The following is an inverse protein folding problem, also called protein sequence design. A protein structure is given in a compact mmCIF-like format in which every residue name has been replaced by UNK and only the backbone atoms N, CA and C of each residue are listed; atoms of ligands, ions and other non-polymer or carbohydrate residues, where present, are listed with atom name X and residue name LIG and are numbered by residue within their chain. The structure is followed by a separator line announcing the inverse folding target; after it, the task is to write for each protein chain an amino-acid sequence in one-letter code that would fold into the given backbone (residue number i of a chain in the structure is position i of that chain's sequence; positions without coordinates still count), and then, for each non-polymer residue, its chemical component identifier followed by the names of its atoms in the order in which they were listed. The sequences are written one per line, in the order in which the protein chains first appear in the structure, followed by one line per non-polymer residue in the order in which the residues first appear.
data_IF_770491406974
#
_entry.id   IF_770491406974
#
_cell.length_a   1.000
_cell.length_b   1.000
_cell.length_c   1.000
_cell.angle_alpha   90.00
_cell.angle_beta   90.00
_cell.angle_gamma   90.00
#
_symmetry.space_group_name_H-M   'P 1'
#
loop_
_entity.id
_entity.type
_entity.pdbx_description
1 polymer ?
#
# COMPACT_ATOMS: atom_id res chain seq x y z
N UNK A 1 -16.58 6.21 -0.76
CA UNK A 1 -15.61 5.42 -1.20
C UNK A 1 -14.74 5.98 -2.65
N UNK A 2 -14.03 7.31 -2.09
CA UNK A 2 -13.34 7.60 -3.65
C UNK A 2 -12.00 7.40 -3.41
N UNK A 3 -11.04 8.06 -2.59
CA UNK A 3 -10.36 8.25 -2.42
C UNK A 3 -9.70 7.16 -1.07
N UNK A 4 -8.75 6.39 -2.00
CA UNK A 4 -8.68 5.33 -1.17
C UNK A 4 -6.77 4.96 -0.79
N UNK A 5 -6.49 4.89 0.45
CA UNK A 5 -5.10 4.50 0.53
C UNK A 5 -4.57 3.23 1.10
N UNK A 6 -3.82 2.31 0.91
CA UNK A 6 -3.79 0.80 0.89
C UNK A 6 -2.66 1.12 1.77
N UNK A 7 -2.11 0.38 3.11
CA UNK A 7 -1.28 0.48 3.22
C UNK A 7 -0.94 -0.76 4.46
N UNK A 8 0.39 -1.45 4.26
CA UNK A 8 0.54 -2.60 5.00
C UNK A 8 2.86 -3.25 4.59
N UNK A 9 2.63 -3.83 5.68
CA UNK A 9 3.80 -4.35 5.44
C UNK A 9 4.49 -5.34 4.20
N UNK A 10 5.46 -5.16 3.74
CA UNK A 10 6.14 -5.91 2.32
C UNK A 10 5.03 -7.13 3.01
N UNK A 11 5.04 -7.86 1.76
CA UNK A 11 3.92 -9.09 1.34
C UNK A 11 2.74 -9.40 2.04
N UNK A 12 2.21 -8.18 2.79
CA UNK A 12 0.83 -8.71 2.95
C UNK A 12 -0.41 -8.41 2.12
N UNK A 13 0.37 -8.52 0.53
CA UNK A 13 -0.86 -8.28 0.06
C UNK A 13 -1.67 -6.96 -0.39
N UNK A 14 -0.64 -5.98 0.01
CA UNK A 14 -1.69 -5.29 -0.52
C UNK A 14 -2.28 -4.48 -1.36
N UNK A 15 -1.52 -4.76 -3.00
CA UNK A 15 -1.54 -4.56 -4.21
C UNK A 15 -2.67 -6.01 -4.85
N UNK A 16 -2.48 -7.05 -4.19
CA UNK A 16 -3.66 -7.95 -4.31
C UNK A 16 -4.81 -7.39 -3.71
N UNK A 17 -5.31 -6.66 -2.35
CA UNK A 17 -6.52 -6.00 -1.91
C UNK A 17 -6.93 -4.74 -2.95
N UNK A 18 -5.76 -4.16 -3.42
CA UNK A 18 -5.70 -2.97 -4.48
C UNK A 18 -6.62 -3.20 -5.53
N UNK A 19 -6.36 -4.33 -6.40
CA UNK A 19 -6.45 -4.41 -7.69
C UNK A 19 -7.94 -5.06 -7.57
N UNK A 20 -8.38 -5.67 -6.32
CA UNK A 20 -9.83 -6.01 -5.92
C UNK A 20 -10.56 -5.31 -6.26
N UNK A 21 -10.24 -4.42 -5.04
CA UNK A 21 -11.11 -3.02 -5.22
C UNK A 21 -11.25 -2.19 -6.37
N UNK A 22 -9.96 -2.12 -6.89
CA UNK A 22 -10.07 -1.48 -8.55
C UNK A 22 -11.40 -2.46 -9.59
N UNK A 23 -11.02 -3.84 -9.23
CA UNK A 23 -11.60 -4.59 -9.95
C UNK A 23 -13.86 -4.10 -10.06
N UNK A 24 -13.27 -3.93 -8.87
CA UNK A 24 -15.06 -4.09 -7.67
C UNK A 24 -15.89 -2.98 -8.33
N UNK A 25 -14.75 -1.10 -8.18
CA UNK A 25 -15.27 -0.32 -8.03
C UNK A 25 -14.92 0.25 -8.84
N UNK A 26 -14.19 0.16 -10.20
CA UNK A 26 -13.57 0.82 -11.41
C UNK A 26 -13.10 2.22 -10.65
N UNK A 27 -12.92 2.33 -9.98
CA UNK A 27 -11.29 3.96 -9.15
C UNK A 27 -10.25 3.32 -9.46
N UNK A 28 -10.04 4.34 -10.03
CA UNK A 28 -8.15 3.84 -10.72
C UNK A 28 -7.10 3.49 -9.73
N UNK A 29 -6.84 2.60 -9.86
CA UNK A 29 -5.75 1.92 -9.15
C UNK A 29 -3.90 2.69 -9.52
N UNK A 30 -2.91 2.74 -8.07
CA UNK A 30 -1.85 3.46 -8.66
C UNK A 30 -0.54 3.09 -7.45
N UNK A 31 0.24 2.05 -8.13
CA UNK A 31 1.07 1.73 -7.16
C UNK A 31 2.03 2.82 -6.95
N UNK A 32 2.65 3.51 -5.99
CA UNK A 32 3.72 4.25 -5.46
C UNK A 32 5.16 3.39 -6.03
N UNK A 33 5.15 2.34 -5.91
CA UNK A 33 6.52 1.60 -5.97
C UNK A 33 6.68 1.77 -7.70
N UNK A 34 5.53 1.75 -8.35
CA UNK A 34 5.64 2.04 -9.78
C UNK A 34 6.04 3.68 -10.07
N UNK A 35 5.71 4.63 -9.34
CA UNK A 35 6.15 5.88 -9.58
C UNK A 35 7.81 6.35 -9.35
N UNK A 36 8.26 5.36 -7.81
CA UNK A 36 9.44 5.50 -7.26
C UNK A 36 10.46 5.23 -7.87
N UNK A 37 10.26 3.60 -8.51
CA UNK A 37 11.54 3.20 -8.84
C UNK A 37 11.74 2.66 -10.23
N UNK A 38 12.78 2.34 -10.58
CA UNK A 38 13.17 1.87 -11.81
C UNK A 38 12.88 0.17 -11.90
N UNK A 39 13.46 -0.09 -12.92
CA UNK A 39 13.44 -1.76 -13.24
C UNK A 39 14.70 -1.47 -12.55
N UNK A 40 16.12 -1.21 -12.56
CA UNK A 40 17.34 -1.86 -12.12
C UNK A 40 17.60 -1.37 -10.59
N UNK A 41 16.58 -1.20 -9.63
CA UNK A 41 16.28 -0.52 -8.73
C UNK A 41 17.12 0.54 -7.88
N UNK A 42 17.45 1.75 -8.71
CA UNK A 42 17.65 2.55 -8.98
C UNK A 42 16.08 3.57 -8.62
N UNK A 43 16.38 4.79 -8.14
CA UNK A 43 14.99 5.21 -8.11
C UNK A 43 14.84 6.92 -8.06
N UNK A 44 14.10 7.20 -8.55
CA UNK A 44 13.79 8.66 -9.46
C UNK A 44 14.12 9.81 -8.46
N UNK A 45 14.22 10.70 -8.64
CA UNK A 45 14.38 12.05 -8.24
C UNK A 45 13.35 12.56 -7.07
N UNK A 46 13.23 13.00 -6.17
CA UNK A 46 12.22 13.07 -4.88
C UNK A 46 10.93 13.87 -5.68
N UNK A 47 11.73 14.91 -6.32
CA UNK A 47 10.95 16.38 -6.78
C UNK A 47 10.08 15.55 -7.93
N UNK A 48 10.62 14.49 -8.41
CA UNK A 48 9.73 13.69 -9.57
C UNK A 48 8.47 12.99 -8.91
N UNK A 49 9.27 12.46 -8.01
CA UNK A 49 8.17 11.61 -7.43
C UNK A 49 6.71 12.58 -6.87
N UNK A 50 7.08 13.52 -5.78
CA UNK A 50 6.18 14.31 -5.23
C UNK A 50 5.39 14.92 -6.66
N UNK A 51 6.00 15.03 -7.77
CA UNK A 51 5.38 15.51 -8.65
C UNK A 51 4.08 15.03 -9.59
N UNK A 52 4.56 13.52 -9.76
CA UNK A 52 3.59 12.24 -10.33
C UNK A 52 2.81 11.69 -9.20
N UNK A 53 3.10 11.90 -7.71
CA UNK A 53 2.13 11.69 -7.20
C UNK A 53 0.86 13.01 -6.77
N UNK A 54 1.45 13.98 -6.70
CA UNK A 54 0.56 15.32 -6.83
C UNK A 54 -0.34 15.06 -7.84
N UNK A 55 -0.23 14.92 -9.28
CA UNK A 55 -1.03 14.64 -10.12
C UNK A 55 -1.96 13.85 -9.91
N UNK A 56 -1.74 12.62 -9.06
CA UNK A 56 -2.93 11.58 -9.02
C UNK A 56 -3.60 12.21 -7.98
N UNK A 57 -3.31 12.83 -6.81
CA UNK A 57 -4.13 13.42 -5.12
C UNK A 57 -4.71 14.57 -6.09
N UNK A 58 -4.29 15.55 -7.14
CA UNK A 58 -6.11 16.42 -7.83
C UNK A 58 -6.87 15.49 -8.35
N UNK A 59 -6.88 14.43 -8.65
CA UNK A 59 -7.95 13.56 -9.78
C UNK A 59 -9.40 13.21 -8.36
N UNK A 60 -10.33 13.01 -8.84
CA UNK A 60 -11.94 13.07 -8.15
C UNK A 60 -11.63 11.42 -7.40
N UNK A 61 -11.26 10.31 -7.75
CA UNK A 61 -11.18 9.30 -7.50
C UNK A 61 -9.41 8.59 -7.75
N UNK A 62 -9.32 7.56 -6.93
CA UNK A 62 -8.49 7.12 -6.89
C UNK A 62 -8.11 5.89 -5.56
N UNK A 63 -7.28 4.75 -5.98
CA UNK A 63 -6.34 3.53 -4.55
C UNK A 63 -4.75 4.51 -5.03
N UNK A 64 -4.36 4.42 -4.35
CA UNK A 64 -3.24 4.58 -3.97
C UNK A 64 -2.57 3.22 -2.92
N UNK A 65 -1.95 2.03 -3.44
CA UNK A 65 -1.13 1.53 -2.47
C UNK A 65 0.77 1.87 -2.47
N UNK A 66 1.23 1.72 -1.26
CA UNK A 66 2.07 1.93 -0.95
C UNK A 66 2.46 2.40 0.65
N UNK A 67 3.53 2.35 0.99
CA UNK A 67 4.11 2.45 2.74
C UNK A 67 3.84 4.51 2.26
N UNK A 68 5.58 4.33 1.93
CA UNK A 68 5.78 5.81 1.85
C UNK A 68 5.67 6.89 2.91
N UNK A 69 6.01 6.85 3.89
CA UNK A 69 6.02 7.51 5.48
C UNK A 69 5.96 8.87 4.92
N UNK A 70 7.24 9.51 4.12
CA UNK A 70 7.23 10.55 3.64
C UNK A 70 5.93 11.22 2.81
N UNK A 71 5.29 10.83 2.30
CA UNK A 71 4.26 11.19 1.82
C UNK A 71 3.07 11.23 2.43
N UNK A 72 3.04 10.19 3.14
CA UNK A 72 1.66 9.19 4.31
C UNK A 72 0.68 10.57 4.29
N UNK A 73 0.84 11.66 5.41
CA UNK A 73 0.47 12.31 5.61
C UNK A 73 -0.52 13.20 4.53
N UNK A 74 0.61 13.73 3.60
CA UNK A 74 -0.57 14.25 2.39
C UNK A 74 -1.77 13.67 1.81
N UNK A 75 -1.15 12.29 1.88
CA UNK A 75 -2.56 11.18 1.26
C UNK A 75 -3.83 11.15 2.42
N UNK A 76 -3.23 10.83 3.42
CA UNK A 76 -3.85 11.16 4.72
C UNK A 76 -5.18 11.79 4.63
N UNK A 77 -4.31 13.26 4.42
CA UNK A 77 -5.03 15.02 4.50
C UNK A 77 -6.22 14.31 3.05
N UNK A 78 -6.03 13.97 2.13
CA UNK A 78 -6.55 14.11 1.08
C UNK A 78 -7.61 12.42 0.96
N UNK A 79 -7.18 11.67 1.65
CA UNK A 79 -8.45 10.44 1.24
C UNK A 79 -9.71 10.51 1.99
N UNK A 80 -10.54 9.54 2.02
CA UNK A 80 -11.56 9.17 2.65
C UNK A 80 -11.70 7.65 3.19
N UNK A 81 -10.82 7.08 2.87
CA UNK A 81 -10.89 5.79 3.26
C UNK A 81 -9.60 5.55 3.24
N UNK A 82 -9.39 4.24 4.67
CA UNK A 82 -7.75 3.85 4.46
C UNK A 82 -7.87 2.39 4.83
N UNK A 83 -7.76 1.34 4.47
CA UNK A 83 -7.26 -0.05 4.42
C UNK A 83 -5.88 -0.19 5.06
N UNK A 84 -5.50 -0.50 6.61
CA UNK A 84 -4.33 -1.27 7.19
C UNK A 84 -3.95 -2.47 7.19
N UNK A 85 -3.84 -3.16 5.88
CA UNK A 85 -3.17 -4.85 6.26
C UNK A 85 -2.06 -5.21 7.64
N UNK A 86 -2.28 -5.24 8.92
CA UNK A 86 -1.42 -5.06 9.72
C UNK A 86 -1.40 -6.76 10.46
N UNK A 87 -0.46 -7.12 9.26
CA UNK A 87 -0.56 -8.97 9.53
C UNK A 87 0.99 -9.09 9.96
N UNK A 88 0.50 -10.38 10.54
CA UNK A 88 2.02 -10.93 11.88
C UNK A 88 3.10 -10.88 10.10
N UNK A 89 4.50 -10.51 11.33
CA UNK A 89 5.81 -10.59 10.60
C UNK A 89 6.11 -12.08 9.81
N UNK A 90 5.73 -13.05 10.11
CA UNK A 90 5.88 -14.54 9.73
C UNK A 90 4.82 -14.41 8.43
N UNK A 91 3.39 -13.86 8.52
CA UNK A 91 2.70 -14.16 7.26
C UNK A 91 3.22 -13.04 6.44
N UNK A 92 3.90 -11.76 6.43
CA UNK A 92 4.37 -11.34 5.51
C UNK A 92 5.88 -11.42 4.92
N UNK A 93 6.37 -12.28 5.60
CA UNK A 93 7.51 -13.13 5.05
C UNK A 93 7.73 -14.08 4.24
N UNK A 94 6.51 -14.75 4.30
CA UNK A 94 5.72 -15.83 3.50
C UNK A 94 5.76 -15.43 2.17
N UNK A 95 4.62 -14.01 2.43
CA UNK A 95 4.23 -13.29 1.24
C UNK A 95 5.41 -13.06 0.41
N UNK A 96 6.77 -12.05 0.94
CA UNK A 96 8.02 -11.72 -0.13
C UNK A 96 8.64 -13.27 -0.25
N UNK A 97 8.87 -14.43 0.41
CA UNK A 97 9.17 -15.43 -0.47
C UNK A 97 8.61 -15.72 -1.44
N UNK A 98 6.86 -15.78 -1.44
CA UNK A 98 6.49 -16.44 -2.52
C UNK A 98 6.88 -16.13 -3.66
N UNK A 99 6.57 -14.62 -3.48
CA UNK A 99 6.94 -13.69 -5.38
C UNK A 99 8.23 -13.66 -5.34
N UNK A 100 9.29 -14.33 -5.26
CA UNK A 100 10.32 -14.21 -5.47
C UNK A 100 10.47 -14.38 -6.75
N UNK A 101 11.21 -14.18 -7.77
CA UNK A 101 11.74 -14.23 -9.04
C UNK A 101 10.11 -14.72 -9.71
N UNK A 102 9.46 -13.70 -9.47
CA UNK A 102 7.99 -13.85 -10.26
C UNK A 102 7.90 -12.29 -10.60
N UNK A 103 7.68 -12.05 -11.70
CA UNK A 103 7.33 -10.48 -12.27
C UNK A 103 5.76 -10.20 -12.04
N UNK A 104 5.84 -9.12 -11.47
CA UNK A 104 4.28 -8.05 -10.76
C UNK A 104 4.65 -7.14 -11.29
N UNK A 105 2.60 -6.92 -11.60
CA UNK A 105 2.10 -5.28 -11.73
C UNK A 105 2.58 -4.19 -11.01
N UNK A 106 2.95 -4.39 -9.56
CA UNK A 106 2.96 -3.33 -8.94
C UNK A 106 4.26 -2.86 -8.49
N UNK A 107 5.81 -3.47 -8.89
CA UNK A 107 6.81 -3.27 -8.85
C UNK A 107 7.72 -2.94 -10.70
N UNK A 108 8.45 -2.55 -10.94
CA UNK A 108 9.62 -2.39 -11.95
C UNK A 108 10.67 -3.43 -12.03
N UNK A 109 10.40 -4.07 -10.76
CA UNK A 109 11.73 -5.22 -10.64
C UNK A 109 11.31 -6.77 -10.58
N UNK A 110 12.03 -7.65 -10.11
CA UNK A 110 11.87 -9.03 -9.85
C UNK A 110 12.40 -9.22 -8.37
N UNK A 111 11.81 -9.41 -7.61
CA UNK A 111 12.44 -9.69 -5.78
C UNK A 111 13.05 -10.71 -5.95
N UNK A 112 14.16 -10.55 -4.71
CA UNK A 112 15.29 -11.27 -4.70
C UNK A 112 15.09 -11.87 -2.66
N UNK A 113 16.32 -12.37 -2.89
CA UNK A 113 16.17 -12.82 -1.44
C UNK A 113 16.54 -11.60 0.01
N UNK A 114 17.11 -10.58 -0.79
CA UNK A 114 17.54 -9.52 0.12
C UNK A 114 15.91 -8.49 0.42
N UNK A 115 15.25 -8.88 -0.22
CA UNK A 115 13.93 -8.21 -0.35
C UNK A 115 13.33 -8.17 1.13
N UNK A 116 13.71 -9.44 2.11
CA UNK A 116 12.66 -9.88 3.50
C UNK A 116 12.96 -8.56 4.61
N UNK A 117 14.51 -8.03 3.94
CA UNK A 117 14.68 -7.16 5.40
C UNK A 117 13.96 -6.15 5.65
N UNK A 118 12.63 -6.07 3.96
CA UNK A 118 11.64 -4.63 4.35
C UNK A 118 10.81 -5.01 5.15
N UNK A 119 10.48 -6.45 5.64
CA UNK A 119 9.30 -6.88 6.10
C UNK A 119 10.06 -6.37 7.97
N UNK A 120 10.60 -6.58 8.22
CA UNK A 120 11.61 -6.52 9.77
C UNK A 120 11.22 -4.33 9.81
N UNK A 121 12.13 -3.86 9.02
CA UNK A 121 12.11 -2.40 8.52
C UNK A 121 10.69 -2.22 8.92
N UNK A 122 10.14 -2.45 7.82
CA UNK A 122 8.19 -1.80 8.40
C UNK A 122 7.71 -2.26 9.74
N UNK A 123 7.89 -2.99 10.32
CA UNK A 123 7.14 -3.40 11.48
C UNK A 123 7.78 -2.60 12.80
N UNK A 124 9.56 -2.51 12.74
CA UNK A 124 9.64 -1.97 13.47
C UNK A 124 10.00 -0.13 13.70
N UNK A 125 10.01 0.02 12.24
CA UNK A 125 10.35 1.41 12.17
C UNK A 125 8.97 2.01 11.72
N UNK A 126 8.51 1.55 10.53
CA UNK A 126 7.84 2.11 10.06
C UNK A 126 5.70 2.08 10.69
N UNK A 127 5.66 0.96 11.01
CA UNK A 127 4.39 0.43 11.68
C UNK A 127 3.89 1.90 12.90
N UNK A 128 4.66 1.89 13.94
CA UNK A 128 4.50 2.92 14.98
C UNK A 128 4.14 4.16 14.42
N UNK A 129 5.06 5.10 13.59
CA UNK A 129 4.75 5.97 12.71
C UNK A 129 3.31 5.78 12.31
N UNK A 130 2.94 4.69 11.30
CA UNK A 130 1.69 4.64 10.91
C UNK A 130 0.60 4.85 11.52
N UNK A 131 0.55 3.64 12.55
CA UNK A 131 -0.73 3.98 13.87
C UNK A 131 -0.52 5.40 14.19
N UNK A 132 0.30 5.96 14.29
CA UNK A 132 0.32 7.58 15.10
C UNK A 132 -0.60 8.80 14.14
N UNK A 133 -0.19 8.04 12.94
CA UNK A 133 -0.41 8.91 11.72
C UNK A 133 -2.67 8.82 11.65
N UNK A 134 -2.71 7.43 11.71
CA UNK A 134 -4.41 6.70 11.56
C UNK A 134 -4.54 8.01 13.13
N UNK A 135 -4.35 7.46 14.13
CA UNK A 135 -4.72 7.95 15.28
C UNK A 135 -5.15 9.62 14.73
N UNK A 136 -4.36 10.37 14.45
CA UNK A 136 -4.70 11.98 14.13
C UNK A 136 -5.40 12.46 13.01
N UNK A 137 -5.76 11.28 11.87
CA UNK A 137 -6.76 11.42 10.56
C UNK A 137 -7.97 10.02 11.38
N UNK A 138 -8.49 10.20 12.64
CA UNK A 138 -9.03 9.55 12.61
C UNK A 138 -10.54 10.25 12.14
N UNK A 139 -10.69 10.89 11.18
CA UNK A 139 -11.81 11.28 10.70
C UNK A 139 -12.17 10.27 9.84
N UNK A 140 -11.37 10.01 9.13
CA UNK A 140 -11.30 9.17 7.93
C UNK A 140 -12.08 7.74 8.21
N UNK A 141 -12.82 6.97 7.19
CA UNK A 141 -12.91 5.71 7.37
C UNK A 141 -11.77 4.79 7.10
N UNK A 142 -11.01 4.68 8.80
CA UNK A 142 -10.10 3.20 8.56
C UNK A 142 -10.20 1.88 8.93
N UNK A 143 -9.91 1.09 8.26
CA UNK A 143 -10.17 -0.09 8.67
C UNK A 143 -8.99 -0.83 8.67
N UNK A 144 -8.52 -1.26 9.65
CA UNK A 144 -7.12 -2.33 10.05
C UNK A 144 -7.55 -3.65 10.10
N UNK A 145 -6.77 -4.27 9.31
CA UNK A 145 -7.14 -6.16 9.16
C UNK A 145 -5.92 -6.74 9.96
N UNK A 146 -5.85 -7.68 11.05
CA UNK A 146 -5.01 -8.42 11.44
C UNK A 146 -5.10 -9.51 10.94
N UNK A 147 -5.35 -9.86 10.04
CA UNK A 147 -5.31 -11.45 8.80
C UNK A 147 -5.89 -10.94 7.67
N UNK A 148 -5.52 -12.15 6.43
CA UNK A 148 -6.12 -11.84 5.37
C UNK A 148 -7.39 -12.20 5.36
N UNK A 149 -7.77 -13.39 6.41
CA UNK A 149 -9.34 -13.52 6.66
C UNK A 149 -9.94 -12.67 7.03
N UNK A 150 -10.25 -11.54 7.67
CA UNK A 150 -10.53 -10.19 8.09
C UNK A 150 -11.02 -9.53 6.74
N UNK A 151 -9.50 -9.24 6.14
CA UNK A 151 -9.81 -8.75 5.16
C UNK A 151 -10.44 -9.02 4.06
N UNK A 152 -10.35 -10.35 3.27
CA UNK A 152 -11.44 -11.18 2.73
C UNK A 152 -12.69 -11.03 3.08
N UNK A 153 -13.02 -11.48 4.14
CA UNK A 153 -14.56 -10.92 5.13
C UNK A 153 -14.91 -9.89 4.61
N UNK A 154 -14.31 -8.49 4.73
CA UNK A 154 -14.87 -7.11 4.62
C UNK A 154 -14.93 -6.65 3.23
N UNK A 155 -14.20 -7.73 2.19
CA UNK A 155 -14.18 -6.94 0.90
C UNK A 155 -15.51 -7.94 0.21
N UNK A 156 -15.36 -9.36 0.99
CA UNK A 156 -16.66 -9.70 0.42
C UNK A 156 -17.95 -9.15 0.89
N UNK A 157 -18.03 -8.78 2.00
CA UNK A 157 -19.89 -8.02 2.45
C UNK A 157 -19.73 -6.39 1.47
N UNK A 158 -18.56 -6.01 1.57
CA UNK A 158 -18.85 -4.72 1.17
C UNK A 158 -19.39 -4.47 -0.56
N UNK A 159 -18.79 -6.06 -1.32
CA UNK A 159 -19.34 -5.27 -2.68
C UNK A 159 -20.36 -6.51 -3.04
N UNK A 160 -20.91 -7.20 -2.11
CA UNK A 160 -22.28 -8.22 -2.07
C UNK A 160 -22.97 -8.03 -2.37
#
# INVERSE_FOLDING_TARGET
MKKVIVIGCPGSGKSTVSRALHNKTGIPLYHLDMMYWNADKTTVEKSVFLERLSAVLEKDEWIIDGNYISTMELRLSLCDTVFFLDYPTEFCLGGVRARRGVARSDIPWIETDKDTEFVEKFNVEQRPRVLSLLERYSDKNIFIFKSREETDKFCQNIFS
#
